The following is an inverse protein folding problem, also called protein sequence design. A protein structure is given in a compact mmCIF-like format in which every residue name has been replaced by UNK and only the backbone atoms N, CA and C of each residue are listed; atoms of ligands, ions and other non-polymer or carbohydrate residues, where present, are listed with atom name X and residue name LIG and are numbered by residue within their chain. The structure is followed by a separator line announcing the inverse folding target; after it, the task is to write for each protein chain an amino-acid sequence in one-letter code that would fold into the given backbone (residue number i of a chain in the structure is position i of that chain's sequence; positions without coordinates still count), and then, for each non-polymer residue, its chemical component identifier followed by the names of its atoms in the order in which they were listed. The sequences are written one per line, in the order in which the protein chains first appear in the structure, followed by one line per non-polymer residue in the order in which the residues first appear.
data_IF_854501608477
#
_entry.id   IF_854501608477
#
_cell.length_a   1.000
_cell.length_b   1.000
_cell.length_c   1.000
_cell.angle_alpha   90.00
_cell.angle_beta   90.00
_cell.angle_gamma   90.00
#
_symmetry.space_group_name_H-M   'P 1'
#
loop_
_entity.id
_entity.type
_entity.pdbx_description
1 polymer ?
#
# COMPACT_ATOMS: atom_id res chain seq x y z
N UNK A 1 -33.82 3.55 -8.36
CA UNK A 1 -32.66 2.60 -8.85
C UNK A 1 -31.78 3.14 -7.77
N UNK A 2 -31.52 2.12 -6.86
CA UNK A 2 -30.82 2.08 -5.32
C UNK A 2 -29.61 2.49 -5.82
N UNK A 3 -28.51 3.14 -4.87
CA UNK A 3 -27.14 3.33 -5.31
C UNK A 3 -26.51 2.11 -4.24
N UNK A 4 -25.29 1.13 -4.25
CA UNK A 4 -24.85 0.72 -4.05
C UNK A 4 -24.47 1.44 -2.38
N UNK A 5 -24.61 0.31 -1.03
CA UNK A 5 -23.55 1.08 -0.02
C UNK A 5 -23.00 0.94 -0.43
N UNK A 6 -22.07 1.52 0.75
CA UNK A 6 -20.07 1.32 0.75
C UNK A 6 -19.66 0.19 0.96
N UNK A 7 -20.59 -1.30 1.44
CA UNK A 7 -20.20 -2.35 2.70
C UNK A 7 -19.62 -3.40 1.72
N UNK A 8 -19.92 -3.51 0.05
CA UNK A 8 -19.59 -4.38 -0.90
C UNK A 8 -18.24 -4.82 -1.29
N UNK A 9 -17.24 -3.71 -0.93
CA UNK A 9 -16.23 -3.84 -1.10
C UNK A 9 -15.64 -5.26 -0.93
N UNK A 10 -14.92 -6.60 -1.50
CA UNK A 10 -14.84 -7.35 -0.55
C UNK A 10 -12.97 -7.33 -0.47
N UNK A 11 -12.25 -7.38 0.59
CA UNK A 11 -11.42 -6.81 1.17
C UNK A 11 -9.84 -7.19 0.68
N UNK A 12 -8.93 -6.38 0.60
CA UNK A 12 -7.98 -6.58 0.09
C UNK A 12 -7.00 -8.22 0.03
N UNK A 13 -7.32 -9.24 0.76
CA UNK A 13 -7.02 -9.88 1.67
C UNK A 13 -7.68 -10.69 2.50
N UNK A 14 -7.77 -11.94 3.00
CA UNK A 14 -7.78 -12.84 4.11
C UNK A 14 -7.07 -13.28 5.27
N UNK A 15 -7.82 -12.54 5.96
CA UNK A 15 -6.77 -12.66 7.43
C UNK A 15 -6.63 -14.25 7.81
N UNK A 16 -4.88 -14.13 7.54
CA UNK A 16 -4.90 -15.74 8.08
C UNK A 16 -3.92 -15.87 9.07
N UNK A 17 -3.78 -14.81 9.82
CA UNK A 17 -2.76 -14.31 11.19
C UNK A 17 -2.77 -15.44 12.27
N UNK A 18 -4.03 -15.96 12.36
CA UNK A 18 -4.66 -16.85 13.77
C UNK A 18 -4.07 -18.73 12.85
N UNK A 19 -3.96 -18.74 11.36
CA UNK A 19 -3.43 -20.26 11.11
C UNK A 19 -2.51 -20.61 11.26
N UNK A 20 -1.25 -18.76 10.80
CA UNK A 20 -0.12 -18.67 10.51
C UNK A 20 0.35 -19.18 12.45
N UNK A 21 -0.28 -18.39 13.14
CA UNK A 21 0.01 -18.84 14.47
C UNK A 21 0.07 -19.70 15.16
N UNK A 22 -0.89 -20.94 15.02
CA UNK A 22 -1.01 -22.09 15.21
C UNK A 22 -0.40 -22.65 14.88
N UNK A 23 -0.14 -22.91 13.05
CA UNK A 23 0.88 -23.79 12.52
C UNK A 23 2.39 -23.55 13.32
N UNK A 24 2.88 -22.38 13.72
CA UNK A 24 4.21 -22.35 14.39
C UNK A 24 4.00 -23.05 15.19
N UNK A 25 2.97 -22.66 16.36
CA UNK A 25 3.46 -23.09 17.70
C UNK A 25 2.71 -24.65 17.73
N UNK A 26 2.37 -25.31 16.21
CA UNK A 26 2.35 -27.03 16.27
C UNK A 26 3.72 -27.25 15.87
N UNK A 27 4.58 -26.40 15.26
CA UNK A 27 6.23 -26.83 14.47
C UNK A 27 7.24 -26.40 16.02
N UNK A 28 7.13 -25.72 17.01
CA UNK A 28 8.16 -25.15 17.81
C UNK A 28 9.01 -26.57 18.49
N UNK A 29 10.07 -26.73 17.27
CA UNK A 29 11.13 -27.93 17.57
C UNK A 29 12.60 -26.04 18.38
N UNK A 30 13.34 -26.94 19.14
CA UNK A 30 13.98 -26.02 19.99
C UNK A 30 15.58 -25.68 18.81
N UNK A 31 15.26 -26.64 17.54
CA UNK A 31 16.59 -26.82 16.99
C UNK A 31 16.55 -26.29 15.53
N UNK A 32 14.45 -25.84 14.89
CA UNK A 32 14.69 -25.08 13.76
C UNK A 32 15.28 -23.58 13.66
N UNK A 33 15.54 -22.89 12.82
CA UNK A 33 15.68 -21.57 13.22
C UNK A 33 14.39 -21.10 12.86
N UNK A 34 13.81 -19.83 13.10
CA UNK A 34 12.22 -19.20 13.21
C UNK A 34 11.86 -18.73 12.34
N UNK A 35 12.73 -18.45 11.12
CA UNK A 35 12.63 -17.86 9.72
C UNK A 35 12.08 -19.18 8.64
N UNK A 36 13.02 -20.24 9.44
CA UNK A 36 12.06 -21.85 8.58
C UNK A 36 11.20 -21.92 9.18
N UNK A 37 11.10 -22.11 10.45
CA UNK A 37 9.50 -22.74 11.23
C UNK A 37 8.64 -21.51 10.25
N UNK A 38 8.69 -20.38 10.42
CA UNK A 38 7.71 -19.50 9.75
C UNK A 38 7.41 -19.66 7.80
N UNK A 39 8.43 -19.75 7.42
CA UNK A 39 8.55 -19.95 5.87
C UNK A 39 7.71 -21.68 6.11
N UNK A 40 7.84 -22.59 6.21
CA UNK A 40 7.01 -23.46 6.49
C UNK A 40 5.63 -23.55 6.50
N UNK A 41 5.21 -22.56 8.16
CA UNK A 41 4.03 -22.89 8.54
C UNK A 41 3.70 -21.63 7.46
N UNK A 42 3.60 -20.41 6.77
CA UNK A 42 3.46 -19.86 5.43
C UNK A 42 3.11 -20.80 4.52
N UNK A 43 4.02 -21.78 3.98
CA UNK A 43 3.53 -22.25 2.84
C UNK A 43 2.59 -23.21 3.28
N UNK A 44 2.22 -23.43 4.42
CA UNK A 44 0.78 -24.52 4.69
C UNK A 44 -0.23 -24.10 4.95
N UNK A 45 -0.05 -22.56 5.12
CA UNK A 45 -1.17 -21.93 5.16
C UNK A 45 -1.74 -21.59 3.49
N UNK A 46 -1.03 -21.03 2.98
CA UNK A 46 -0.97 -20.85 1.72
C UNK A 46 -0.97 -21.42 0.31
N UNK A 47 -0.88 -23.10 0.64
CA UNK A 47 -1.37 -23.99 -0.14
C UNK A 47 -2.88 -24.04 0.34
N UNK A 48 -3.37 -23.80 1.70
CA UNK A 48 -5.01 -24.58 1.82
C UNK A 48 -5.57 -22.91 1.60
N UNK A 49 -4.86 -21.82 1.43
CA UNK A 49 -5.38 -20.59 0.85
C UNK A 49 -6.01 -20.52 -0.99
N UNK A 50 -4.60 -21.30 -1.33
CA UNK A 50 -4.94 -21.31 -2.78
C UNK A 50 -6.21 -22.13 -3.27
N UNK A 51 -6.35 -23.26 -2.81
CA UNK A 51 -7.19 -24.39 -3.27
C UNK A 51 -8.65 -23.40 -2.95
N UNK A 52 -8.88 -22.57 -2.31
CA UNK A 52 -10.09 -21.76 -2.10
C UNK A 52 -10.03 -20.37 -3.05
N UNK A 53 -9.08 -19.92 -2.86
CA UNK A 53 -8.99 -18.52 -3.42
C UNK A 53 -8.33 -18.16 -4.35
N UNK A 54 -7.23 -18.86 -5.24
CA UNK A 54 -6.63 -19.11 -6.56
C UNK A 54 -5.52 -18.48 -5.77
N UNK A 55 -4.34 -18.01 -7.04
CA UNK A 55 -3.12 -18.12 -6.95
C UNK A 55 -2.86 -16.72 -5.99
N UNK A 56 -1.53 -16.56 -4.97
CA UNK A 56 -1.97 -15.10 -4.48
C UNK A 56 -0.30 -14.98 -3.80
N UNK A 57 -0.16 -14.19 -2.60
CA UNK A 57 1.18 -14.10 -1.98
C UNK A 57 0.30 -13.95 -0.35
N UNK A 58 0.90 -14.41 0.50
CA UNK A 58 1.49 -14.17 2.37
C UNK A 58 2.25 -12.86 2.39
N UNK A 59 0.91 -11.79 3.00
CA UNK A 59 0.97 -10.51 3.02
C UNK A 59 1.67 -10.07 4.79
N UNK A 60 2.42 -9.92 5.02
CA UNK A 60 3.26 -9.72 6.40
C UNK A 60 2.89 -8.69 6.60
N UNK A 61 2.77 -7.82 7.71
CA UNK A 61 2.78 -6.63 7.99
C UNK A 61 3.08 -6.69 9.47
N UNK A 62 4.23 -6.26 10.19
CA UNK A 62 4.56 -5.93 10.96
C UNK A 62 4.93 -4.51 11.68
N UNK A 63 4.19 -3.78 13.02
CA UNK A 63 4.34 -2.81 13.37
C UNK A 63 4.92 -2.73 14.87
N UNK A 64 5.27 -1.41 15.53
CA UNK A 64 5.59 -1.89 16.75
C UNK A 64 4.60 -2.31 17.68
N UNK A 65 3.68 -2.75 17.41
CA UNK A 65 2.16 -3.07 18.10
C UNK A 65 1.75 -4.64 17.58
N UNK A 66 2.20 -4.72 16.58
CA UNK A 66 1.44 -6.60 16.24
C UNK A 66 1.92 -6.57 14.49
N UNK A 67 1.73 -8.08 14.48
CA UNK A 67 2.47 -8.72 13.47
C UNK A 67 0.99 -8.94 12.87
N UNK A 68 0.32 -8.82 11.77
CA UNK A 68 -0.45 -9.59 11.18
C UNK A 68 -0.79 -9.70 9.45
N UNK A 69 -1.05 -11.24 9.31
CA UNK A 69 -0.13 -11.67 8.08
C UNK A 69 -1.96 -12.10 6.93
N UNK A 70 -1.56 -11.51 5.94
CA UNK A 70 -2.99 -11.75 5.02
C UNK A 70 -3.07 -12.61 4.03
N UNK A 71 -3.78 -13.77 3.19
CA UNK A 71 -3.93 -13.72 1.96
C UNK A 71 -4.25 -12.92 0.88
N UNK A 72 -3.34 -12.33 -0.19
CA UNK A 72 -3.90 -11.73 -1.40
C UNK A 72 -3.75 -12.64 -2.25
N UNK A 73 -4.79 -12.36 -2.87
CA UNK A 73 -5.42 -13.15 -4.44
C UNK A 73 -4.18 -12.08 -5.40
N UNK A 74 -3.26 -12.76 -6.65
CA UNK A 74 -3.14 -11.96 -7.41
C UNK A 74 -3.49 -11.04 -8.14
N UNK A 75 -4.60 -10.76 -8.46
CA UNK A 75 -5.19 -9.46 -8.72
C UNK A 75 -5.16 -8.23 -7.94
N UNK A 76 -5.05 -8.98 -6.80
CA UNK A 76 -5.11 -7.70 -5.40
C UNK A 76 -3.77 -7.34 -5.23
N UNK A 77 -2.71 -8.13 -5.39
CA UNK A 77 -1.31 -7.91 -5.17
C UNK A 77 -0.78 -5.90 -5.18
N UNK A 78 -1.07 -5.66 -6.50
CA UNK A 78 -0.34 -4.17 -6.27
C UNK A 78 -0.72 -3.40 -5.54
N UNK A 79 -2.32 -3.37 -5.29
CA UNK A 79 -3.01 -2.84 -4.35
C UNK A 79 -2.60 -3.00 -2.82
N UNK A 80 -2.55 -4.30 -2.33
CA UNK A 80 -1.98 -4.45 -1.37
C UNK A 80 -0.43 -4.36 -1.02
N UNK A 81 0.42 -3.82 -2.05
CA UNK A 81 1.70 -3.90 -1.64
C UNK A 81 1.55 -2.05 -2.17
N UNK A 82 0.59 -1.23 -1.91
CA UNK A 82 0.31 0.09 -2.46
C UNK A 82 1.72 1.03 -2.19
N UNK A 83 2.38 0.56 -0.81
CA UNK A 83 3.31 1.57 0.17
C UNK A 83 5.09 0.75 -0.31
N UNK A 84 5.07 0.05 -1.70
CA UNK A 84 6.47 -0.80 -1.88
C UNK A 84 6.39 0.25 -3.26
N UNK A 85 7.52 0.65 -3.46
CA UNK A 85 7.77 1.39 -4.93
C UNK A 85 7.31 0.15 -6.33
N UNK A 86 7.52 0.87 -7.69
CA UNK A 86 6.47 -0.34 -8.85
C UNK A 86 8.07 -1.32 -9.19
N UNK A 87 8.76 -1.56 -9.06
CA UNK A 87 9.81 -2.13 -9.69
C UNK A 87 9.64 -3.49 -8.39
N UNK A 88 9.26 -3.13 -7.10
CA UNK A 88 9.31 -4.19 -5.86
C UNK A 88 8.00 -5.03 -6.27
N UNK A 89 7.05 -4.11 -6.68
CA UNK A 89 5.52 -4.30 -7.28
C UNK A 89 5.54 -5.38 -8.46
N UNK A 90 6.12 -4.85 -8.93
CA UNK A 90 6.54 -5.98 -10.47
C UNK A 90 7.48 -7.35 -10.13
N UNK A 91 8.19 -6.71 -9.48
CA UNK A 91 8.91 -8.06 -9.10
C UNK A 91 8.05 -9.10 -7.97
N UNK A 92 7.33 -8.95 -6.91
CA UNK A 92 6.45 -9.93 -6.71
C UNK A 92 5.60 -10.34 -7.61
N UNK A 93 4.75 -9.60 -8.80
CA UNK A 93 3.59 -10.15 -9.40
C UNK A 93 4.53 -10.95 -10.43
N UNK A 94 5.75 -10.95 -11.02
CA UNK A 94 7.09 -12.38 -11.65
C UNK A 94 6.59 -13.30 -10.86
N UNK A 95 7.53 -13.19 -9.32
CA UNK A 95 7.59 -14.57 -8.60
C UNK A 95 6.04 -14.95 -8.52
N UNK A 96 5.09 -14.46 -8.04
CA UNK A 96 3.32 -14.77 -8.24
C UNK A 96 3.07 -15.52 -9.28
N UNK A 97 3.28 -14.79 -10.59
CA UNK A 97 3.09 -15.31 -11.54
C UNK A 97 3.84 -16.49 -12.20
N UNK A 98 5.09 -16.97 -11.73
CA UNK A 98 6.33 -18.27 -12.05
C UNK A 98 6.10 -19.53 -10.86
N UNK A 99 5.43 -18.97 -9.59
CA UNK A 99 5.25 -19.75 -8.14
C UNK A 99 4.70 -21.31 -8.66
N UNK A 100 5.01 -22.37 -8.22
CA UNK A 100 4.29 -23.64 -7.96
C UNK A 100 3.30 -23.45 -6.73
N UNK A 101 2.15 -23.53 -6.74
CA UNK A 101 1.16 -23.22 -5.76
C UNK A 101 1.00 -24.26 -4.65
N UNK A 102 1.41 -25.59 -5.47
CA UNK A 102 1.45 -27.04 -4.95
C UNK A 102 2.43 -27.02 -3.78
N UNK A 103 3.50 -26.34 -4.03
CA UNK A 103 4.80 -26.35 -3.29
C UNK A 103 5.79 -25.44 -2.56
N UNK A 104 5.46 -24.42 -3.02
CA UNK A 104 5.96 -22.83 -2.91
C UNK A 104 5.01 -22.07 -2.78
N UNK A 105 5.04 -21.31 -1.97
CA UNK A 105 4.49 -19.77 -1.45
C UNK A 105 5.46 -18.76 -1.48
N UNK A 106 4.70 -17.50 -2.35
CA UNK A 106 5.42 -16.11 -1.84
C UNK A 106 4.81 -15.55 -0.80
N UNK A 107 6.05 -15.05 0.01
CA UNK A 107 5.74 -13.62 1.16
C UNK A 107 6.29 -12.83 1.02
N UNK A 108 5.71 -11.52 1.31
CA UNK A 108 6.58 -10.51 1.11
C UNK A 108 5.90 -10.43 2.42
N UNK A 109 7.49 -9.53 3.68
CA UNK A 109 7.17 -9.04 4.97
C UNK A 109 7.53 -7.65 4.73
N UNK A 110 6.94 -6.71 5.48
CA UNK A 110 6.52 -5.35 4.92
C UNK A 110 7.08 -4.82 6.85
N UNK A 111 7.87 -5.01 6.69
CA UNK A 111 8.92 -5.02 8.60
C UNK A 111 9.66 -2.92 8.09
N UNK A 112 8.96 -2.10 8.66
CA UNK A 112 9.43 -1.04 8.00
C UNK A 112 10.69 -0.60 8.69
N UNK A 113 11.84 -0.01 8.29
CA UNK A 113 11.43 0.53 6.60
C UNK A 113 11.79 -0.15 5.53
N UNK A 114 11.52 -1.58 5.69
CA UNK A 114 12.38 -2.13 4.52
C UNK A 114 10.79 -3.36 4.16
N UNK A 115 10.78 -3.80 3.32
CA UNK A 115 10.39 -5.14 2.98
C UNK A 115 10.58 -6.19 2.02
N UNK A 116 10.38 -7.48 2.66
CA UNK A 116 11.37 -8.41 1.54
C UNK A 116 10.26 -9.42 1.14
N UNK A 117 10.88 -9.67 -0.26
CA UNK A 117 10.72 -10.42 -0.85
C UNK A 117 11.19 -11.78 -0.63
N UNK A 118 10.20 -12.93 0.04
CA UNK A 118 10.96 -14.46 0.07
C UNK A 118 9.98 -15.40 -0.85
N UNK A 119 10.75 -16.63 -1.56
CA UNK A 119 10.05 -18.05 -1.80
C UNK A 119 10.36 -19.43 -0.73
N UNK A 120 8.90 -19.41 0.07
CA UNK A 120 9.07 -20.02 0.79
C UNK A 120 8.64 -21.93 0.01
N UNK A 121 9.32 -22.55 -0.05
CA UNK A 121 9.02 -24.27 -0.38
C UNK A 121 9.21 -25.13 0.17
N UNK A 122 8.46 -26.56 -0.23
CA UNK A 122 8.60 -27.67 0.86
C UNK A 122 9.99 -28.37 0.62
N UNK A 123 10.83 -28.08 -0.31
CA UNK A 123 12.39 -29.19 -0.77
C UNK A 123 13.42 -27.87 -0.29
N UNK A 124 13.26 -26.84 -0.10
CA UNK A 124 14.21 -25.65 0.07
C UNK A 124 14.12 -24.75 1.18
N UNK A 125 15.18 -24.37 1.97
CA UNK A 125 15.24 -23.38 3.07
C UNK A 125 14.09 -21.96 2.20
N UNK A 126 13.82 -21.39 2.90
CA UNK A 126 12.86 -20.17 2.92
C UNK A 126 14.07 -19.13 2.06
N UNK A 127 14.27 -18.79 0.57
CA UNK A 127 14.97 -17.95 -0.15
C UNK A 127 14.49 -16.22 0.24
N UNK A 128 15.32 -15.98 0.08
CA UNK A 128 15.11 -13.97 -0.16
C UNK A 128 15.46 -14.06 -1.56
N UNK A 129 14.64 -13.50 -2.04
CA UNK A 129 14.23 -13.09 -3.86
C UNK A 129 14.83 -11.27 -3.78
N UNK A 130 14.26 -10.45 -3.01
CA UNK A 130 14.60 -9.08 -3.10
C UNK A 130 14.03 -8.30 -1.63
N UNK A 131 14.89 -7.46 -1.67
CA UNK A 131 14.49 -6.42 -0.51
C UNK A 131 15.09 -5.08 -1.15
N UNK A 132 13.96 -4.64 -0.43
CA UNK A 132 13.69 -2.72 -0.80
C UNK A 132 13.38 -2.27 0.79
N UNK A 133 13.74 -0.31 0.63
CA UNK A 133 12.90 0.01 1.01
C UNK A 133 11.56 0.51 1.08
N UNK A 134 10.71 0.24 2.16
CA UNK A 134 9.42 0.52 1.74
C UNK A 134 9.25 2.02 1.69
N UNK A 135 8.94 2.46 0.97
CA UNK A 135 8.31 3.99 0.32
C UNK A 135 7.58 4.15 1.27
N UNK A 136 8.01 4.19 2.43
CA UNK A 136 7.61 5.25 3.61
C UNK A 136 7.06 6.46 2.85
N UNK A 137 5.69 6.61 2.13
CA UNK A 137 5.25 7.92 2.31
C UNK A 137 4.83 8.58 3.15
N UNK A 138 5.67 9.41 4.00
CA UNK A 138 5.68 10.36 4.95
C UNK A 138 5.84 11.49 3.82
N UNK A 139 5.05 11.72 3.58
CA UNK A 139 4.57 13.39 3.02
C UNK A 139 4.82 14.20 4.04
N UNK A 140 6.24 14.34 3.99
CA UNK A 140 6.52 15.61 4.96
C UNK A 140 6.57 16.76 4.67
N UNK A 141 5.43 17.14 5.06
CA UNK A 141 4.88 18.49 4.98
C UNK A 141 5.99 19.55 4.98
N UNK A 142 5.97 21.23 4.15
CA UNK A 142 6.82 21.30 4.57
C UNK A 142 7.06 22.33 5.40
N UNK A 143 7.77 23.28 6.66
CA UNK A 143 7.78 23.58 7.35
C UNK A 143 6.33 24.79 7.46
N UNK A 144 5.32 25.04 8.49
CA UNK A 144 4.56 25.90 8.81
C UNK A 144 3.64 25.05 7.57
N UNK A 145 3.08 24.32 6.78
CA UNK A 145 2.00 24.09 5.65
C UNK A 145 1.37 22.63 6.27
N UNK A 146 0.33 22.67 6.46
CA UNK A 146 -0.91 21.80 6.94
C UNK A 146 -1.55 21.37 5.93
N UNK A 147 -2.13 20.29 5.90
CA UNK A 147 -2.95 19.80 4.94
C UNK A 147 -4.12 18.83 5.71
N UNK A 148 -5.30 19.72 5.27
CA UNK A 148 -6.61 19.14 5.55
C UNK A 148 -7.58 18.56 4.29
N UNK A 149 -8.03 17.12 4.88
CA UNK A 149 -8.76 16.26 3.92
C UNK A 149 -10.02 16.47 4.39
N UNK A 150 -10.84 16.80 2.91
CA UNK A 150 -12.69 17.18 3.32
C UNK A 150 -13.01 16.31 1.89
N UNK A 151 -14.41 15.91 2.02
CA UNK A 151 -14.90 15.01 0.83
C UNK A 151 -16.84 15.95 0.69
N UNK A 152 -16.80 15.98 -0.32
CA UNK A 152 -18.34 16.42 -0.32
C UNK A 152 -18.75 15.69 -1.54
N UNK A 153 -19.82 14.89 -1.54
CA UNK A 153 -20.52 13.68 -2.29
C UNK A 153 -19.54 12.50 -2.62
N UNK A 154 -19.12 12.33 -3.69
CA UNK A 154 -18.27 11.61 -4.70
C UNK A 154 -16.58 12.50 -4.73
N UNK A 155 -16.33 13.53 -4.70
CA UNK A 155 -15.67 14.19 -4.49
C UNK A 155 -14.28 14.08 -3.25
N UNK A 156 -12.99 13.92 -3.50
CA UNK A 156 -12.40 14.03 -1.90
C UNK A 156 -11.31 15.64 -2.27
N UNK A 157 -11.02 16.08 -1.51
CA UNK A 157 -10.31 17.84 -1.58
C UNK A 157 -9.37 17.00 -0.49
N UNK A 158 -8.16 17.47 -0.80
CA UNK A 158 -6.56 17.78 -0.45
C UNK A 158 -6.42 19.35 -0.32
N UNK A 159 -6.93 19.83 1.15
CA UNK A 159 -6.32 21.29 1.13
C UNK A 159 -5.03 21.77 1.77
N UNK A 160 -4.40 22.69 1.20
CA UNK A 160 -2.82 23.07 2.12
C UNK A 160 -2.80 24.28 2.23
N UNK A 161 -2.82 24.28 3.53
CA UNK A 161 -2.63 25.96 4.19
C UNK A 161 -1.06 26.25 4.61
N UNK A 162 -0.73 27.53 4.67
CA UNK A 162 0.84 28.01 5.05
C UNK A 162 0.61 28.63 6.10
N UNK A 163 1.29 28.41 7.11
CA UNK A 163 0.60 28.96 8.77
C UNK A 163 0.66 30.59 8.55
N UNK A 164 2.01 30.93 7.56
CA UNK A 164 2.09 32.85 7.26
C UNK A 164 1.19 33.37 5.93
N UNK A 165 1.34 31.98 5.32
CA UNK A 165 0.51 32.45 3.77
C UNK A 165 -0.96 32.54 3.43
N UNK A 166 -1.45 32.16 4.49
CA UNK A 166 -2.68 31.25 4.69
C UNK A 166 -3.05 30.39 3.33
N UNK A 167 -4.07 29.96 2.58
CA UNK A 167 -4.57 29.01 1.73
C UNK A 167 -3.29 28.55 0.25
N UNK A 168 -2.46 28.16 0.08
CA UNK A 168 -1.91 27.64 -0.61
C UNK A 168 -2.11 27.37 -1.94
N UNK A 169 -3.46 26.33 -1.43
CA UNK A 169 -4.12 25.52 -3.03
C UNK A 169 -4.75 24.28 -2.63
N UNK A 170 -5.53 23.64 -3.32
CA UNK A 170 -5.95 22.43 -3.24
C UNK A 170 -5.82 21.29 -4.27
N UNK A 171 -5.75 19.81 -3.89
CA UNK A 171 -6.22 18.79 -4.73
C UNK A 171 -7.60 18.40 -4.87
N UNK A 172 -7.80 18.13 -6.07
CA UNK A 172 -9.15 17.71 -6.17
C UNK A 172 -9.43 16.37 -6.94
N UNK A 173 -9.86 15.57 -6.55
CA UNK A 173 -10.28 14.23 -7.04
C UNK A 173 -11.71 14.15 -6.81
N UNK A 174 -11.83 13.64 -8.63
CA UNK A 174 -13.14 13.69 -9.08
C UNK A 174 -13.36 11.97 -9.71
N UNK A 175 -14.35 11.19 -8.94
CA UNK A 175 -14.35 9.34 -9.77
C UNK A 175 -15.13 10.02 -11.09
N UNK A 176 -14.98 9.13 -12.04
CA UNK A 176 -15.80 9.70 -13.56
C UNK A 176 -16.24 8.53 -13.27
N UNK A 177 -15.67 7.41 -12.65
CA UNK A 177 -15.98 6.50 -12.90
C UNK A 177 -15.81 5.33 -11.59
N UNK A 178 -16.05 3.74 -11.70
CA UNK A 178 -15.42 3.17 -10.44
C UNK A 178 -14.11 3.02 -10.48
N UNK A 179 -13.38 3.08 -11.61
CA UNK A 179 -12.43 2.85 -12.03
C UNK A 179 -11.03 3.67 -12.49
N UNK A 180 -11.47 4.83 -12.63
CA UNK A 180 -11.40 6.09 -13.20
C UNK A 180 -11.70 7.36 -12.21
N UNK A 181 -10.31 8.00 -11.93
CA UNK A 181 -10.43 9.39 -11.11
C UNK A 181 -10.06 10.54 -11.99
N UNK A 182 -9.91 11.46 -11.96
CA UNK A 182 -9.27 12.95 -12.63
C UNK A 182 -8.94 13.70 -11.17
N UNK A 183 -7.85 14.05 -11.37
CA UNK A 183 -7.12 14.82 -10.45
C UNK A 183 -6.49 16.03 -11.15
N UNK A 184 -7.15 17.00 -10.51
CA UNK A 184 -7.04 18.06 -10.80
C UNK A 184 -6.22 18.94 -9.55
N UNK A 185 -5.03 19.87 -9.91
CA UNK A 185 -4.61 20.75 -8.67
C UNK A 185 -5.69 22.30 -9.14
N UNK A 186 -5.94 22.84 -7.74
CA UNK A 186 -6.21 24.56 -8.06
C UNK A 186 -5.51 25.14 -6.96
N UNK A 187 -4.99 26.41 -7.60
CA UNK A 187 -3.61 26.98 -6.36
C UNK A 187 -4.95 27.85 -6.18
N UNK A 188 -4.38 28.74 -5.04
CA UNK A 188 -5.23 29.43 -4.31
C UNK A 188 -5.27 30.66 -5.15
N UNK A 189 -6.24 31.04 -5.63
CA UNK A 189 -6.38 32.20 -7.21
C UNK A 189 -6.58 33.86 -5.62
N UNK A 190 -6.19 34.85 -6.14
CA UNK A 190 -5.76 36.19 -4.83
C UNK A 190 -6.90 37.24 -5.44
N UNK A 191 -8.69 36.81 -5.31
CA UNK A 191 -9.52 36.92 -5.49
C UNK A 191 -10.03 37.34 -4.26
N UNK A 192 -9.22 38.24 -3.75
CA UNK A 192 -9.70 38.70 -1.71
C UNK A 192 -7.93 39.12 -1.27
N UNK A 193 -6.96 38.71 -1.87
CA UNK A 193 -5.55 38.90 -0.99
C UNK A 193 -4.92 39.93 -2.00
N UNK A 194 -4.42 41.27 -1.70
CA UNK A 194 -3.65 42.04 -2.23
C UNK A 194 -2.24 42.12 -2.70
N UNK A 195 -1.61 40.93 -2.35
CA UNK A 195 0.03 41.27 -2.54
C UNK A 195 0.40 39.93 -3.47
N UNK A 196 0.22 40.12 -4.73
CA UNK A 196 0.68 39.48 -5.87
C UNK A 196 2.20 38.65 -5.94
N UNK A 197 2.92 39.66 -4.75
CA UNK A 197 4.29 39.35 -4.05
C UNK A 197 4.28 38.50 -3.70
N UNK A 198 2.92 37.39 -3.19
CA UNK A 198 3.28 36.01 -2.05
C UNK A 198 2.57 35.10 -3.15
N UNK A 199 2.28 35.49 -4.57
CA UNK A 199 2.06 34.39 -5.45
C UNK A 199 2.81 33.76 -5.76
N UNK A 200 4.10 33.95 -6.22
CA UNK A 200 4.96 33.07 -6.80
C UNK A 200 5.34 32.10 -5.44
N UNK A 201 5.76 32.69 -4.48
CA UNK A 201 6.24 31.99 -2.78
C UNK A 201 4.99 30.86 -2.44
N UNK A 202 3.66 31.18 -2.95
CA UNK A 202 2.80 30.30 -2.76
C UNK A 202 2.91 29.40 -3.36
N UNK A 203 3.10 29.54 -5.37
CA UNK A 203 3.24 28.60 -5.89
C UNK A 203 4.62 27.39 -6.11
N UNK A 204 6.05 28.31 -5.19
CA UNK A 204 6.97 27.48 -5.46
C UNK A 204 6.83 26.68 -4.19
N UNK A 205 5.79 26.72 -2.65
CA UNK A 205 5.61 25.54 -1.85
C UNK A 205 4.67 24.61 -2.54
N UNK A 206 3.40 25.21 -3.07
CA UNK A 206 2.50 24.13 -3.63
C UNK A 206 2.29 23.36 -4.83
N UNK A 207 3.34 23.61 -5.50
CA UNK A 207 3.30 22.87 -7.12
C UNK A 207 3.97 21.89 -7.00
N UNK A 208 5.20 22.00 -5.57
CA UNK A 208 6.10 20.63 -5.64
C UNK A 208 5.47 19.31 -4.77
N UNK A 209 4.16 20.15 -3.95
CA UNK A 209 3.60 19.62 -3.25
C UNK A 209 2.40 18.88 -3.92
N UNK A 210 1.90 19.79 -4.92
CA UNK A 210 0.95 19.21 -5.34
C UNK A 210 1.39 17.95 -6.79
N UNK A 211 2.82 18.10 -7.47
CA UNK A 211 3.04 16.76 -8.48
C UNK A 211 3.14 15.82 -7.79
N UNK A 212 4.35 16.14 -6.81
CA UNK A 212 4.30 14.42 -5.58
C UNK A 212 3.46 14.17 -5.64
N UNK A 213 1.76 14.72 -4.91
CA UNK A 213 1.02 13.81 -4.17
C UNK A 213 -0.07 13.27 -5.72
N UNK A 214 -0.06 14.21 -6.70
CA UNK A 214 -0.38 13.74 -7.61
C UNK A 214 -0.04 12.14 -8.47
N UNK A 215 1.68 12.11 -8.42
CA UNK A 215 2.32 11.09 -9.08
C UNK A 215 1.93 9.94 -8.05
N UNK A 216 2.08 10.48 -6.77
CA UNK A 216 1.65 9.43 -5.81
C UNK A 216 0.50 8.46 -6.03
N UNK A 217 -0.81 9.44 -6.53
CA UNK A 217 -1.66 8.88 -6.51
C UNK A 217 -2.08 8.37 -7.90
N UNK A 218 -1.17 9.04 -8.56
CA UNK A 218 -1.36 7.80 -10.31
C UNK A 218 -0.24 6.56 -10.27
N UNK A 219 0.48 6.25 -9.02
CA UNK A 219 1.43 5.51 -9.10
C UNK A 219 0.58 4.64 -8.16
N UNK A 220 -0.67 4.87 -7.38
CA UNK A 220 -1.73 3.62 -6.46
C UNK A 220 -2.73 3.66 -7.79
N UNK A 221 -2.83 4.19 -8.72
CA UNK A 221 -4.20 4.15 -9.97
C UNK A 221 -3.54 3.22 -10.87
N UNK A 222 -2.26 2.92 -11.32
CA UNK A 222 -1.44 2.27 -12.16
C UNK A 222 -2.41 0.87 -12.22
N UNK A 223 -3.19 0.18 -12.73
CA UNK A 223 -3.72 -1.10 -12.69
C UNK A 223 -2.63 -1.55 -13.36
#
# INVERSE_FOLDING_TARGET
MTSPSPSDQEPIGIVITPMIEQEMAQRQSEATPLLEQFGTSALQVAIEQYERCDRGMVLGLENAKAKKFLYVKQRDCATALWMLSVDMKRKVAEVVDQYSPESEAVVVMVVPPVAHLYLASSEKPMEMIEMQEVEQTTFTLPSGVSSRKDEKGPTVFYTFSHKKLGLLGRIVLHPISPTKMNVVHEVANPKGFEDARNQQKRLDIFLPLAQELIERLSLGLMR
#
